data_IF_133930191596
#
_entry.id   IF_133930191596
#
_cell.length_a   1.000
_cell.length_b   1.000
_cell.length_c   1.000
_cell.angle_alpha   90.00
_cell.angle_beta   90.00
_cell.angle_gamma   90.00
#
_symmetry.space_group_name_H-M   'P 1'
#
loop_
_entity.id
_entity.type
_entity.pdbx_description
1 polymer ?
#
# COMPACT_ATOMS: atom_id res chain seq x y z
N UNK A 1 -8.44 -13.26 -17.50
CA UNK A 1 -7.49 -13.36 -16.54
C UNK A 1 -6.21 -12.71 -16.94
N UNK A 2 -5.91 -11.74 -15.81
CA UNK A 2 -4.80 -10.76 -15.05
C UNK A 2 -2.90 -11.11 -16.12
N UNK A 3 -2.25 -10.48 -16.26
CA UNK A 3 -1.21 -11.64 -16.07
C UNK A 3 -0.42 -12.05 -15.57
N UNK A 4 -0.66 -11.82 -14.15
CA UNK A 4 -0.52 -12.44 -12.54
C UNK A 4 -1.23 -13.84 -12.59
N UNK A 5 -2.71 -13.60 -12.68
CA UNK A 5 -3.58 -15.26 -13.14
C UNK A 5 -3.23 -16.17 -13.80
N UNK A 6 -2.76 -15.43 -15.28
CA UNK A 6 -2.14 -16.56 -16.39
C UNK A 6 -0.81 -16.94 -15.97
N UNK A 7 -0.02 -16.68 -14.86
CA UNK A 7 1.18 -16.57 -14.83
C UNK A 7 1.15 -18.06 -13.44
N UNK A 8 0.09 -17.77 -13.06
CA UNK A 8 -0.05 -18.83 -11.74
C UNK A 8 -1.08 -19.82 -12.16
N UNK A 9 -2.09 -19.86 -13.12
CA UNK A 9 -2.26 -21.04 -13.60
C UNK A 9 -1.15 -21.83 -14.37
N UNK A 10 -0.57 -21.17 -15.19
CA UNK A 10 0.75 -21.88 -16.04
C UNK A 10 1.96 -22.57 -15.03
N UNK A 11 2.34 -22.36 -13.89
CA UNK A 11 2.82 -21.86 -12.60
C UNK A 11 2.26 -23.62 -12.08
N UNK A 12 1.04 -23.62 -11.72
CA UNK A 12 0.88 -24.39 -10.76
C UNK A 12 0.05 -26.07 -11.49
N UNK A 13 -0.44 -25.41 -13.07
CA UNK A 13 -0.90 -26.34 -13.56
C UNK A 13 0.39 -27.34 -14.23
N UNK A 14 1.33 -26.71 -14.24
CA UNK A 14 2.92 -27.59 -15.15
C UNK A 14 3.12 -28.43 -13.45
N UNK A 15 3.69 -27.51 -12.08
CA UNK A 15 3.94 -28.24 -11.30
C UNK A 15 2.93 -29.68 -10.93
N UNK A 16 1.90 -29.73 -11.34
CA UNK A 16 1.23 -31.13 -11.24
C UNK A 16 1.13 -31.75 -12.26
N UNK A 17 1.17 -31.27 -13.77
CA UNK A 17 1.78 -32.15 -14.44
C UNK A 17 2.81 -32.95 -14.18
N UNK A 18 3.91 -32.29 -13.63
CA UNK A 18 5.08 -33.22 -13.53
C UNK A 18 5.24 -33.45 -12.59
N UNK A 19 4.46 -33.50 -11.14
CA UNK A 19 4.16 -34.56 -10.50
C UNK A 19 3.60 -35.78 -10.68
N UNK A 20 2.73 -35.69 -11.75
CA UNK A 20 1.57 -36.69 -12.18
C UNK A 20 2.66 -37.85 -12.86
N UNK A 21 3.48 -36.81 -13.79
CA UNK A 21 3.92 -37.48 -14.72
C UNK A 21 5.46 -38.47 -13.94
N UNK A 22 5.78 -37.94 -13.17
CA UNK A 22 6.80 -38.55 -11.90
C UNK A 22 6.14 -40.28 -11.54
N UNK A 23 5.05 -39.72 -10.84
CA UNK A 23 4.30 -40.42 -10.26
C UNK A 23 4.05 -41.51 -10.72
N UNK A 24 3.37 -41.81 -12.07
CA UNK A 24 3.40 -42.29 -13.52
C UNK A 24 4.37 -42.85 -13.98
N UNK A 25 5.79 -42.63 -14.00
CA UNK A 25 6.93 -43.42 -14.52
C UNK A 25 7.47 -44.28 -13.06
N UNK A 26 7.31 -43.56 -11.94
CA UNK A 26 7.48 -44.53 -10.23
C UNK A 26 6.53 -45.54 -10.80
N UNK A 27 5.69 -45.48 -10.88
CA UNK A 27 4.47 -46.58 -10.84
C UNK A 27 4.76 -47.98 -11.67
N UNK A 28 4.79 -47.39 -12.59
CA UNK A 28 5.06 -48.22 -14.19
C UNK A 28 6.53 -48.89 -13.61
N UNK A 29 7.55 -48.36 -13.09
CA UNK A 29 8.65 -48.93 -12.65
C UNK A 29 9.09 -49.91 -11.99
N UNK A 30 8.54 -49.07 -10.85
CA UNK A 30 8.51 -49.83 -9.57
C UNK A 30 7.54 -50.87 -9.06
N UNK A 31 6.36 -50.86 -9.44
CA UNK A 31 5.40 -51.62 -9.23
C UNK A 31 5.68 -53.06 -9.34
N UNK A 32 5.76 -53.54 -10.61
CA UNK A 32 6.57 -54.33 -11.04
C UNK A 32 7.68 -55.61 -10.47
N UNK A 33 8.57 -54.97 -10.17
CA UNK A 33 9.63 -55.49 -9.42
C UNK A 33 9.31 -55.27 -8.26
N UNK A 34 8.75 -54.67 -7.72
CA UNK A 34 7.96 -55.02 -6.12
C UNK A 34 7.19 -56.12 -5.56
N UNK A 35 6.55 -56.12 -6.70
CA UNK A 35 5.47 -57.73 -6.51
C UNK A 35 5.98 -58.92 -6.79
N UNK A 36 6.92 -58.81 -7.41
CA UNK A 36 8.25 -60.05 -8.08
C UNK A 36 8.92 -60.12 -6.56
N UNK A 37 9.23 -59.45 -5.97
CA UNK A 37 9.95 -59.51 -4.70
C UNK A 37 9.51 -59.68 -3.36
N UNK A 38 8.30 -59.04 -3.63
CA UNK A 38 6.91 -59.78 -2.43
C UNK A 38 7.14 -60.99 -2.79
N UNK A 39 6.15 -61.69 -3.70
CA UNK A 39 6.28 -62.85 -4.16
C UNK A 39 7.32 -64.05 -3.98
N UNK A 40 8.35 -63.50 -4.47
CA UNK A 40 9.81 -64.33 -3.45
C UNK A 40 9.49 -64.29 -2.33
N UNK A 41 9.82 -63.25 -1.63
CA UNK A 41 9.69 -63.52 0.41
C UNK A 41 8.51 -64.54 0.35
N UNK A 42 7.74 -64.18 -0.05
CA UNK A 42 6.06 -65.25 0.25
C UNK A 42 6.28 -67.03 0.28
N UNK A 43 7.59 -66.68 -0.78
CA UNK A 43 7.65 -68.13 -1.52
C UNK A 43 8.92 -68.88 -0.47
N UNK A 44 9.70 -67.95 -0.64
CA UNK A 44 10.91 -68.00 0.57
C UNK A 44 10.17 -68.78 2.52
N UNK A 45 8.96 -68.08 2.56
CA UNK A 45 8.45 -68.27 3.98
C UNK A 45 7.97 -69.56 4.13
N UNK A 46 7.17 -69.78 2.74
CA UNK A 46 6.10 -71.14 2.57
C UNK A 46 7.04 -72.31 2.37
N UNK A 47 8.22 -72.14 1.46
CA UNK A 47 9.24 -73.04 1.46
C UNK A 47 10.26 -73.28 2.90
N UNK A 48 10.03 -72.44 3.45
CA UNK A 48 10.71 -72.86 5.02
C UNK A 48 9.73 -73.57 5.74
N UNK A 49 8.48 -73.34 6.06
CA UNK A 49 7.78 -74.32 6.47
C UNK A 49 7.36 -75.30 6.38
N UNK A 50 7.49 -75.56 4.88
CA UNK A 50 7.69 -76.90 4.04
C UNK A 50 8.85 -77.68 4.60
N UNK A 51 10.43 -77.38 4.52
CA UNK A 51 11.33 -77.94 5.14
C UNK A 51 11.33 -77.92 6.94
N UNK A 52 10.74 -77.40 7.29
CA UNK A 52 10.83 -77.50 8.88
C UNK A 52 9.87 -78.69 9.26
N UNK A 53 8.73 -79.33 8.70
CA UNK A 53 7.87 -80.19 8.91
C UNK A 53 8.30 -81.28 8.62
N UNK A 54 8.21 -82.57 9.89
CA UNK A 54 8.40 -83.85 10.09
C UNK A 54 8.20 -85.16 8.45
N UNK A 55 8.71 -85.98 8.59
CA UNK A 55 8.66 -86.55 6.89
C UNK A 55 7.33 -87.11 7.24
N UNK A 56 6.50 -87.72 8.00
CA UNK A 56 5.42 -87.99 8.51
C UNK A 56 4.13 -87.50 8.10
N UNK A 57 4.52 -86.19 8.47
CA UNK A 57 3.28 -85.10 8.40
C UNK A 57 3.08 -84.29 6.86
N UNK A 58 4.22 -84.56 6.26
CA UNK A 58 4.58 -83.71 5.63
C UNK A 58 3.36 -83.76 4.00
N UNK A 59 2.73 -84.88 3.57
CA UNK A 59 1.53 -84.73 2.85
C UNK A 59 0.34 -84.33 3.27
N UNK A 60 0.10 -84.16 4.42
CA UNK A 60 -0.81 -83.47 5.29
C UNK A 60 -0.41 -81.92 5.22
N UNK A 61 0.00 -81.70 5.65
CA UNK A 61 1.00 -80.45 5.91
C UNK A 61 0.85 -80.00 4.34
N UNK A 62 1.30 -80.10 3.30
CA UNK A 62 1.42 -79.63 1.82
C UNK A 62 -0.25 -79.24 1.86
N UNK A 63 -0.97 -80.33 2.10
CA UNK A 63 -2.65 -79.90 1.53
C UNK A 63 -3.04 -78.39 2.62
N UNK A 64 -2.31 -78.67 4.16
CA UNK A 64 -2.77 -77.61 4.09
C UNK A 64 -2.20 -75.95 4.53
N UNK A 65 -0.98 -75.96 3.87
CA UNK A 65 -0.02 -75.13 3.29
C UNK A 65 -0.62 -74.72 1.82
N UNK A 66 -0.84 -75.49 1.45
CA UNK A 66 -1.35 -74.89 -0.13
C UNK A 66 -2.77 -74.44 0.03
N UNK A 67 -3.95 -74.68 0.78
CA UNK A 67 -4.92 -74.14 1.63
C UNK A 67 -4.92 -72.63 1.50
N UNK A 68 -3.83 -72.32 2.73
CA UNK A 68 -3.59 -71.66 3.65
C UNK A 68 -3.24 -70.34 2.47
N UNK A 69 -1.43 -70.80 1.72
CA UNK A 69 -0.94 -70.05 1.52
C UNK A 69 -1.25 -69.31 0.12
N UNK A 70 -2.29 -69.95 -0.50
CA UNK A 70 -2.46 -70.07 -1.63
C UNK A 70 -1.71 -70.00 -3.14
N UNK A 71 -1.14 -70.91 -2.38
CA UNK A 71 -0.14 -71.46 -3.50
C UNK A 71 -0.23 -72.65 -4.29
N UNK A 72 0.32 -73.35 -5.07
CA UNK A 72 0.09 -74.46 -5.86
C UNK A 72 1.29 -75.29 -5.41
N UNK A 73 1.10 -76.52 -4.86
CA UNK A 73 2.64 -77.51 -4.47
C UNK A 73 2.53 -78.52 -5.42
N UNK A 74 3.55 -78.90 -5.94
CA UNK A 74 3.98 -80.47 -6.78
C UNK A 74 5.01 -81.06 -5.89
N UNK A 75 4.99 -82.13 -6.03
CA UNK A 75 6.13 -83.08 -5.57
C UNK A 75 5.99 -84.15 -6.84
N UNK A 76 7.62 -85.24 -6.88
CA UNK A 76 7.97 -86.28 -7.51
C UNK A 76 8.87 -86.64 -6.52
N UNK A 77 9.42 -88.14 -7.24
CA UNK A 77 10.60 -88.24 -6.33
C UNK A 77 11.96 -87.46 -7.21
N UNK A 78 12.76 -87.14 -6.79
CA UNK A 78 14.07 -86.24 -7.25
C UNK A 78 14.77 -86.91 -7.53
N UNK A 79 14.59 -88.52 -7.85
CA UNK A 79 15.88 -89.56 -8.16
C UNK A 79 15.32 -90.25 -9.61
N UNK A 80 14.28 -89.85 -9.99
CA UNK A 80 13.39 -90.21 -11.45
C UNK A 80 14.27 -89.86 -12.60
N UNK A 81 13.89 -90.13 -13.53
CA UNK A 81 13.90 -89.87 -14.31
C UNK A 81 13.74 -88.18 -15.04
N UNK A 82 14.35 -87.02 -15.69
CA UNK A 82 13.87 -86.04 -16.09
C UNK A 82 12.21 -86.14 -16.94
N UNK A 83 12.14 -87.00 -17.90
CA UNK A 83 10.81 -86.94 -18.62
C UNK A 83 10.09 -87.35 -17.12
N UNK A 84 10.08 -88.27 -16.54
CA UNK A 84 9.26 -88.53 -15.11
C UNK A 84 8.98 -87.61 -14.86
N UNK A 85 9.81 -87.01 -14.30
CA UNK A 85 9.54 -85.76 -13.37
C UNK A 85 9.31 -84.76 -14.08
N UNK A 86 8.92 -84.17 -14.84
CA UNK A 86 8.18 -83.26 -15.88
C UNK A 86 7.11 -83.84 -16.31
N UNK A 87 6.81 -84.92 -16.40
CA UNK A 87 5.25 -85.44 -16.71
C UNK A 87 4.87 -85.37 -15.17
N UNK A 88 4.83 -85.86 -14.36
CA UNK A 88 4.44 -86.36 -13.34
C UNK A 88 4.00 -84.55 -12.41
N UNK A 89 5.26 -83.42 -12.75
CA UNK A 89 5.05 -82.04 -12.07
C UNK A 89 3.95 -81.71 -13.20
N UNK A 90 3.98 -81.60 -14.69
CA UNK A 90 2.70 -81.41 -15.43
C UNK A 90 1.29 -82.03 -14.83
N UNK A 91 0.83 -83.58 -14.93
CA UNK A 91 -0.16 -83.91 -14.51
C UNK A 91 -0.80 -83.31 -13.48
N UNK A 92 0.36 -83.51 -12.30
CA UNK A 92 -0.75 -82.63 -10.75
C UNK A 92 -0.52 -81.14 -10.87
N UNK A 93 0.23 -80.44 -11.67
CA UNK A 93 -0.39 -78.59 -11.74
C UNK A 93 -1.46 -79.00 -12.29
N UNK A 94 -1.52 -79.73 -13.30
CA UNK A 94 -2.86 -79.55 -14.63
C UNK A 94 -4.30 -80.16 -13.78
N UNK A 95 -4.59 -81.19 -13.25
CA UNK A 95 -5.50 -81.55 -11.91
C UNK A 95 -5.39 -79.99 -11.22
N UNK A 96 -4.77 -78.98 -10.76
CA UNK A 96 -5.01 -78.06 -10.01
C UNK A 96 -5.59 -77.02 -10.83
N UNK A 97 -5.49 -77.01 -12.17
CA UNK A 97 -6.00 -76.06 -13.16
C UNK A 97 -4.97 -75.30 -13.64
N UNK A 98 -3.74 -75.74 -12.85
CA UNK A 98 -2.19 -74.56 -13.67
C UNK A 98 -1.82 -75.34 -14.61
N UNK A 99 -2.34 -75.11 -15.70
CA UNK A 99 -1.84 -75.41 -17.22
C UNK A 99 -0.51 -74.65 -17.73
N UNK A 100 0.85 -75.06 -17.59
CA UNK A 100 1.84 -74.58 -17.97
C UNK A 100 2.49 -75.12 -19.64
N UNK A 101 2.09 -74.49 -20.65
CA UNK A 101 2.63 -74.62 -21.96
C UNK A 101 3.94 -75.35 -21.81
N UNK A 102 4.91 -74.80 -21.33
CA UNK A 102 6.49 -74.75 -21.37
C UNK A 102 7.17 -74.76 -19.52
N UNK A 103 6.55 -75.71 -18.97
CA UNK A 103 6.98 -76.52 -17.66
C UNK A 103 7.82 -77.52 -17.86
N UNK A 104 9.15 -76.62 -17.89
CA UNK A 104 10.30 -78.00 -17.95
C UNK A 104 11.44 -77.57 -17.15
N UNK A 105 11.83 -79.19 -16.29
CA UNK A 105 13.00 -78.61 -15.21
C UNK A 105 13.85 -79.40 -16.01
N UNK A 106 15.13 -79.13 -16.34
CA UNK A 106 16.47 -79.59 -16.81
C UNK A 106 17.59 -80.50 -15.88
N UNK A 107 17.73 -81.77 -16.48
CA UNK A 107 18.63 -82.21 -15.36
C UNK A 107 19.80 -81.39 -14.83
N UNK A 108 20.48 -80.40 -14.89
CA UNK A 108 21.05 -79.42 -14.97
C UNK A 108 20.44 -78.31 -13.40
N UNK A 109 19.28 -78.44 -13.61
CA UNK A 109 18.29 -77.53 -12.27
C UNK A 109 17.95 -78.73 -11.10
N UNK A 110 17.89 -79.94 -11.50
CA UNK A 110 17.27 -80.76 -10.68
C UNK A 110 18.58 -81.15 -9.74
N UNK A 111 19.90 -81.45 -10.57
CA UNK A 111 21.46 -81.13 -10.16
C UNK A 111 21.36 -80.17 -8.94
N UNK A 112 21.15 -78.62 -9.53
CA UNK A 112 21.30 -77.87 -8.42
C UNK A 112 20.53 -77.82 -7.86
N UNK A 113 19.15 -78.53 -7.40
CA UNK A 113 18.21 -78.23 -6.09
C UNK A 113 18.68 -79.21 -5.62
N UNK A 114 19.70 -80.28 -5.51
CA UNK A 114 19.94 -81.36 -4.81
C UNK A 114 21.38 -81.01 -4.20
N UNK A 115 22.04 -80.50 -4.81
CA UNK A 115 23.09 -80.39 -4.27
C UNK A 115 22.97 -78.66 -3.28
N UNK A 116 22.43 -77.28 -3.88
CA UNK A 116 22.21 -76.40 -3.37
C UNK A 116 20.78 -76.34 -2.17
N UNK A 117 20.05 -77.13 -2.12
CA UNK A 117 18.64 -77.31 -1.64
C UNK A 117 17.72 -76.60 -2.32
N UNK A 118 17.90 -75.93 -3.48
CA UNK A 118 16.56 -74.93 -3.86
C UNK A 118 16.92 -74.39 -5.32
N UNK A 119 15.72 -73.85 -6.08
CA UNK A 119 15.88 -73.15 -7.32
C UNK A 119 14.57 -72.45 -7.69
N UNK A 120 15.17 -71.16 -8.00
CA UNK A 120 13.69 -70.32 -8.73
C UNK A 120 13.22 -70.29 -9.93
N UNK A 121 12.41 -69.99 -10.68
CA UNK A 121 12.14 -70.39 -12.08
C UNK A 121 11.02 -69.14 -11.89
N UNK A 122 10.65 -68.29 -13.42
CA UNK A 122 9.31 -67.76 -13.54
C UNK A 122 9.38 -68.42 -14.91
N UNK A 123 7.40 -69.29 -15.00
CA UNK A 123 7.07 -69.49 -16.28
C UNK A 123 6.03 -68.72 -16.79
N UNK A 124 6.22 -68.66 -18.14
CA UNK A 124 5.03 -67.60 -18.45
C UNK A 124 3.49 -68.90 -19.09
N UNK A 125 2.67 -68.07 -18.67
CA UNK A 125 1.32 -68.92 -18.89
C UNK A 125 0.60 -67.64 -19.99
N UNK A 126 0.91 -68.64 -21.65
CA UNK A 126 0.49 -67.83 -22.70
C UNK A 126 -1.36 -67.58 -22.69
N UNK A 127 -2.01 -68.61 -22.52
CA UNK A 127 -3.52 -68.24 -22.19
C UNK A 127 -4.23 -67.93 -21.26
N UNK A 128 -3.64 -67.56 -20.47
CA UNK A 128 -4.04 -66.75 -18.99
C UNK A 128 -3.64 -65.41 -18.69
N UNK A 129 -2.40 -64.72 -19.35
CA UNK A 129 -1.63 -63.89 -19.06
C UNK A 129 -1.27 -63.36 -17.98
N UNK A 130 -0.89 -64.73 -17.27
CA UNK A 130 -0.36 -64.75 -15.55
C UNK A 130 1.08 -65.03 -16.00
N UNK A 131 1.84 -64.84 -15.30
CA UNK A 131 3.61 -65.28 -15.05
C UNK A 131 3.12 -66.49 -14.00
N UNK A 132 3.92 -67.60 -13.69
CA UNK A 132 3.68 -68.92 -12.72
C UNK A 132 5.06 -69.04 -12.17
N UNK A 133 5.26 -67.88 -11.01
CA UNK A 133 6.59 -68.17 -10.49
C UNK A 133 7.29 -69.32 -9.37
N UNK A 134 8.09 -70.31 -9.84
CA UNK A 134 7.93 -71.41 -8.62
C UNK A 134 9.43 -71.16 -8.32
N UNK A 135 9.37 -71.85 -6.70
CA UNK A 135 10.32 -72.00 -6.14
C UNK A 135 10.09 -73.63 -6.24
N UNK A 136 11.65 -74.72 -6.71
CA UNK A 136 12.21 -76.19 -6.26
C UNK A 136 12.53 -76.19 -5.23
N UNK A 137 12.22 -77.02 -4.21
CA UNK A 137 13.34 -77.51 -3.10
C UNK A 137 13.19 -78.80 -3.12
N UNK A 138 14.50 -79.30 -2.51
CA UNK A 138 14.73 -80.81 -2.01
C UNK A 138 14.25 -80.99 -0.94
N UNK A 139 13.88 -82.40 -0.86
CA UNK A 139 13.66 -82.79 0.86
C UNK A 139 13.38 -83.98 0.94
N UNK A 140 14.48 -84.22 1.57
CA UNK A 140 14.57 -86.34 1.21
C UNK A 140 14.54 -86.18 0.15
N UNK A 141 13.96 -87.65 -0.36
CA UNK A 141 13.92 -88.28 -1.94
C UNK A 141 13.45 -87.60 -2.56
N UNK A 142 12.07 -86.14 -2.40
CA UNK A 142 11.21 -85.57 -2.95
C UNK A 142 11.90 -84.33 -3.17
N UNK A 143 11.28 -84.08 -4.99
CA UNK A 143 11.26 -82.70 -5.49
C UNK A 143 10.40 -82.29 -5.23
N UNK A 144 9.95 -80.92 -4.76
CA UNK A 144 8.97 -80.19 -4.49
C UNK A 144 8.66 -78.78 -5.18
N UNK A 145 7.83 -78.91 -6.15
CA UNK A 145 7.53 -77.62 -6.69
C UNK A 145 6.63 -76.39 -5.54
N UNK A 146 6.84 -75.44 -5.28
CA UNK A 146 5.75 -74.17 -4.75
C UNK A 146 5.70 -73.23 -5.56
N UNK A 147 4.56 -72.90 -6.01
CA UNK A 147 4.24 -72.06 -6.97
C UNK A 147 3.47 -70.93 -6.91
N UNK A 148 3.22 -69.63 -7.75
CA UNK A 148 2.24 -68.71 -7.62
C UNK A 148 1.58 -68.31 -8.63
N UNK A 149 0.63 -68.32 -9.10
CA UNK A 149 0.02 -67.71 -10.56
C UNK A 149 0.20 -65.96 -9.89
N UNK A 150 0.90 -65.52 -10.60
CA UNK A 150 1.47 -63.58 -11.06
C UNK A 150 0.77 -63.40 -11.76
N UNK A 151 -0.69 -62.55 -11.61
CA UNK A 151 -1.51 -62.08 -12.58
C UNK A 151 -0.19 -61.21 -13.53
N UNK A 152 -0.71 -61.36 -14.86
CA UNK A 152 0.36 -60.14 -15.48
C UNK A 152 0.18 -58.75 -14.86
N UNK A 153 1.34 -58.19 -14.39
CA UNK A 153 1.18 -56.85 -13.89
C UNK A 153 0.45 -55.75 -14.64
N UNK A 154 0.69 -56.10 -16.03
CA UNK A 154 0.33 -54.97 -17.13
C UNK A 154 -1.27 -54.52 -17.07
N UNK A 155 -1.93 -55.71 -16.67
CA UNK A 155 -3.43 -56.05 -16.72
C UNK A 155 -3.84 -54.50 -15.35
N UNK A 156 -3.16 -54.80 -14.13
CA UNK A 156 -3.07 -53.83 -12.85
C UNK A 156 -2.45 -52.55 -13.04
N UNK A 157 -1.43 -52.65 -13.99
CA UNK A 157 -0.89 -51.24 -14.12
C UNK A 157 -2.31 -50.49 -15.20
N UNK A 158 -2.53 -51.10 -16.37
CA UNK A 158 -3.58 -50.60 -17.38
C UNK A 158 -4.90 -49.68 -16.07
N UNK A 159 -5.00 -50.84 -15.43
CA UNK A 159 -6.30 -49.82 -14.73
C UNK A 159 -5.82 -48.64 -13.69
N UNK A 160 -4.91 -48.71 -13.75
CA UNK A 160 -4.47 -47.85 -12.29
C UNK A 160 -3.55 -46.59 -13.47
N UNK A 161 -3.13 -46.92 -14.54
CA UNK A 161 -2.96 -45.79 -15.51
C UNK A 161 -4.03 -45.01 -15.98
N UNK A 162 -5.34 -45.92 -15.78
CA UNK A 162 -7.13 -45.13 -16.53
C UNK A 162 -7.15 -44.52 -15.23
N UNK A 163 -7.07 -44.96 -14.36
CA UNK A 163 -7.42 -44.21 -13.02
C UNK A 163 -6.59 -42.83 -12.81
N UNK A 164 -5.09 -42.94 -13.25
CA UNK A 164 -4.64 -41.74 -13.19
C UNK A 164 -4.73 -40.53 -14.04
N UNK A 165 -5.53 -41.19 -15.25
CA UNK A 165 -5.94 -40.09 -16.17
C UNK A 165 -6.72 -39.19 -15.84
N UNK A 166 -8.35 -40.18 -15.05
CA UNK A 166 -9.53 -39.64 -14.23
C UNK A 166 -8.89 -38.43 -13.26
N UNK A 167 -7.78 -38.85 -12.27
CA UNK A 167 -7.40 -38.11 -11.32
C UNK A 167 -6.54 -36.97 -11.99
N UNK A 168 -6.04 -36.99 -13.03
CA UNK A 168 -5.52 -36.21 -13.78
C UNK A 168 -6.46 -35.12 -14.07
N UNK A 169 -7.58 -35.40 -14.76
CA UNK A 169 -8.57 -34.93 -15.39
C UNK A 169 -9.51 -34.25 -14.16
N UNK A 170 -9.37 -34.42 -13.29
CA UNK A 170 -10.19 -34.37 -12.10
C UNK A 170 -9.30 -33.11 -11.52
N UNK A 171 -7.94 -33.17 -11.39
CA UNK A 171 -7.05 -32.47 -10.26
C UNK A 171 -7.30 -30.72 -11.83
N UNK A 172 -7.07 -31.04 -12.43
CA UNK A 172 -6.55 -29.77 -14.27
C UNK A 172 -7.91 -29.09 -13.53
N UNK A 173 -9.64 -29.76 -13.23
CA UNK A 173 -10.52 -28.85 -12.67
C UNK A 173 -10.37 -28.33 -11.60
N UNK A 174 -9.85 -28.93 -10.73
CA UNK A 174 -9.92 -28.24 -9.40
C UNK A 174 -8.76 -27.28 -9.59
N UNK A 175 -8.00 -27.23 -10.24
CA UNK A 175 -7.23 -26.46 -10.56
C UNK A 175 -7.44 -24.99 -11.55
N UNK A 176 -8.23 -25.07 -11.76
CA UNK A 176 -9.21 -24.09 -13.01
C UNK A 176 -9.93 -23.09 -11.69
N UNK A 177 -11.18 -23.93 -10.70
CA UNK A 177 -11.52 -23.52 -9.78
C UNK A 177 -10.62 -22.49 -9.30
N UNK A 178 -9.74 -23.07 -8.09
CA UNK A 178 -8.71 -22.70 -7.64
C UNK A 178 -8.78 -20.98 -8.20
N UNK A 179 -7.56 -21.27 -9.40
CA UNK A 179 -7.19 -19.92 -10.11
C UNK A 179 -8.25 -19.20 -10.02
N UNK A 180 -9.34 -19.42 -10.50
CA UNK A 180 -10.49 -18.72 -10.57
C UNK A 180 -10.80 -18.08 -9.53
N UNK A 181 -10.76 -18.45 -8.22
CA UNK A 181 -10.89 -18.07 -6.89
C UNK A 181 -9.86 -16.87 -6.36
N UNK A 182 -8.54 -17.46 -6.71
CA UNK A 182 -7.64 -16.48 -6.33
C UNK A 182 -7.58 -15.25 -7.50
N UNK A 183 -7.49 -15.38 -8.47
CA UNK A 183 -7.83 -14.32 -9.22
C UNK A 183 -8.97 -13.23 -8.76
N UNK A 184 -10.06 -13.69 -8.28
CA UNK A 184 -10.96 -12.66 -7.88
C UNK A 184 -10.62 -12.23 -6.95
N UNK A 185 -9.94 -12.59 -5.61
CA UNK A 185 -10.02 -12.33 -4.15
C UNK A 185 -8.35 -11.91 -3.91
N UNK A 186 -7.50 -11.98 -5.20
CA UNK A 186 -6.39 -11.77 -4.89
C UNK A 186 -6.02 -10.72 -6.15
N UNK A 187 -6.21 -11.27 -7.18
CA UNK A 187 -5.44 -10.73 -7.98
C UNK A 187 -6.14 -9.60 -8.70
N UNK A 188 -7.57 -9.60 -8.93
CA UNK A 188 -8.04 -8.21 -9.08
C UNK A 188 -8.11 -7.29 -8.10
N UNK A 189 -8.32 -7.41 -6.89
CA UNK A 189 -7.94 -6.02 -5.66
C UNK A 189 -6.70 -5.98 -6.35
N UNK A 190 -5.64 -6.30 -5.94
CA UNK A 190 -4.25 -5.87 -6.27
C UNK A 190 -4.28 -5.15 -7.47
N UNK A 191 -4.75 -5.21 -8.85
CA UNK A 191 -4.41 -4.48 -10.16
C UNK A 191 -5.46 -3.57 -9.99
N UNK A 192 -6.21 -3.35 -9.00
CA UNK A 192 -7.44 -1.88 -8.93
C UNK A 192 -6.07 -0.88 -8.02
N UNK A 193 -5.92 -1.37 -6.87
CA UNK A 193 -5.12 -0.53 -6.15
C UNK A 193 -3.60 -0.31 -7.08
N UNK A 194 -3.39 -0.98 -7.70
CA UNK A 194 -1.66 -0.43 -8.66
C UNK A 194 -2.71 0.35 -9.58
N UNK A 195 -3.65 0.27 -9.82
CA UNK A 195 -4.22 1.26 -10.66
C UNK A 195 -4.32 2.51 -10.13
N UNK A 196 -5.10 2.68 -9.01
CA UNK A 196 -5.23 3.43 -8.34
C UNK A 196 -4.16 4.21 -7.91
N UNK A 197 -2.82 3.83 -7.22
CA UNK A 197 -1.79 4.26 -6.97
C UNK A 197 -1.15 5.19 -7.92
N UNK A 198 -1.45 4.22 -9.45
CA UNK A 198 -1.43 5.12 -10.90
C UNK A 198 -1.37 6.36 -11.07
N UNK A 199 -2.61 6.54 -11.12
CA UNK A 199 -3.54 7.72 -10.93
C UNK A 199 -3.23 8.81 -9.98
N UNK A 200 -2.92 8.37 -8.81
CA UNK A 200 -2.75 8.86 -7.78
C UNK A 200 -1.14 9.52 -8.18
N UNK A 201 -0.08 9.29 -8.81
CA UNK A 201 1.29 9.47 -9.28
C UNK A 201 0.61 10.87 -10.42
N UNK A 202 -0.50 10.31 -11.01
CA UNK A 202 -0.83 11.60 -12.29
C UNK A 202 -1.25 12.67 -11.67
N UNK A 203 -1.73 12.71 -10.54
CA UNK A 203 -2.20 13.54 -9.82
C UNK A 203 -3.62 13.70 -10.19
N UNK A 204 -4.22 12.54 -10.26
CA UNK A 204 -5.79 11.95 -10.09
C UNK A 204 -6.10 11.38 -8.85
N UNK A 205 -6.62 11.90 -7.97
CA UNK A 205 -6.65 11.64 -6.28
C UNK A 205 -7.88 11.00 -6.30
N UNK A 206 -7.80 9.37 -6.94
CA UNK A 206 -9.34 8.37 -6.52
C UNK A 206 -9.00 7.87 -5.85
N UNK A 207 -10.19 7.46 -4.99
CA UNK A 207 -10.30 6.16 -4.00
C UNK A 207 -10.48 5.17 -4.32
N UNK A 208 -9.71 4.10 -4.08
CA UNK A 208 -10.18 2.05 -4.15
C UNK A 208 -11.25 1.89 -3.36
N UNK A 209 -12.33 1.18 -4.24
CA UNK A 209 -13.14 0.81 -3.65
C UNK A 209 -13.38 -0.48 -3.01
N UNK A 210 -11.59 -1.13 -2.98
CA UNK A 210 -11.87 -2.55 -2.84
C UNK A 210 -12.25 -2.53 -0.95
N UNK A 211 -12.83 -4.07 -0.37
CA UNK A 211 -13.23 -4.06 0.82
C UNK A 211 -12.87 -5.21 0.90
N UNK A 212 -11.83 -5.49 1.48
CA UNK A 212 -11.67 -7.00 1.85
C UNK A 212 -11.47 -6.99 3.57
N UNK A 213 -11.26 -8.01 4.31
CA UNK A 213 -11.02 -8.42 5.68
C UNK A 213 -9.97 -9.14 6.00
N UNK A 214 -8.61 -8.68 5.43
CA UNK A 214 -7.32 -8.76 5.28
C UNK A 214 -6.41 -7.59 5.04
N UNK A 215 -5.49 -7.91 4.74
CA UNK A 215 -4.20 -7.52 4.63
C UNK A 215 -4.18 -6.49 3.09
N UNK A 216 -4.99 -6.75 2.06
CA UNK A 216 -5.42 -6.23 0.69
C UNK A 216 -6.67 -4.73 1.15
N UNK A 217 -7.30 -5.09 1.97
CA UNK A 217 -8.02 -4.48 2.96
C UNK A 217 -7.31 -3.11 3.81
N UNK A 218 -6.26 -3.41 4.39
CA UNK A 218 -5.63 -2.41 4.98
C UNK A 218 -4.73 -1.54 3.86
N UNK A 219 -4.09 -2.36 3.01
CA UNK A 219 -3.51 -1.84 1.96
C UNK A 219 -4.45 -0.72 1.22
N UNK A 220 -5.78 -1.33 1.13
CA UNK A 220 -6.51 0.00 0.15
C UNK A 220 -6.71 0.93 0.75
N UNK A 221 -7.08 0.64 2.19
CA UNK A 221 -6.92 2.02 3.50
C UNK A 221 -6.03 2.82 3.59
N UNK A 222 -4.70 2.22 3.50
CA UNK A 222 -4.06 2.87 3.51
C UNK A 222 -3.45 3.61 2.22
N UNK A 223 -3.62 3.31 1.21
CA UNK A 223 -4.10 4.46 -0.48
C UNK A 223 -5.47 5.09 0.09
N UNK A 224 -5.87 4.93 0.27
CA UNK A 224 -7.11 6.28 0.64
C UNK A 224 -6.43 7.19 1.45
N UNK A 225 -6.00 7.10 2.72
CA UNK A 225 -5.18 8.00 3.63
C UNK A 225 -4.30 8.63 2.72
N UNK A 226 -3.51 7.77 1.93
CA UNK A 226 -2.54 8.86 1.08
C UNK A 226 -2.87 9.72 0.29
N UNK A 227 -3.90 9.28 -0.14
CA UNK A 227 -4.57 9.82 -1.87
C UNK A 227 -5.27 11.01 -1.13
N UNK A 228 -5.89 11.10 0.44
CA UNK A 228 -6.33 12.44 0.89
C UNK A 228 -5.61 13.47 1.30
N UNK A 229 -4.39 12.84 1.93
CA UNK A 229 -2.98 14.09 2.46
C UNK A 229 -2.75 14.22 1.11
N UNK A 230 -2.48 13.70 -0.18
CA UNK A 230 -1.70 14.48 -1.09
C UNK A 230 -2.59 15.29 -1.68
N UNK A 231 -3.66 14.53 -2.12
CA UNK A 231 -4.80 16.19 -2.35
C UNK A 231 -4.74 16.99 -1.44
N UNK A 232 -4.97 17.12 -0.55
CA UNK A 232 -5.06 18.11 0.69
C UNK A 232 -3.77 19.12 0.19
N UNK A 233 -2.63 18.48 0.28
CA UNK A 233 -1.34 18.89 0.30
C UNK A 233 -1.42 19.31 -1.15
N UNK A 234 -2.42 18.96 -2.11
CA UNK A 234 -1.76 20.03 -3.99
C UNK A 234 -2.76 21.05 -3.79
N UNK A 235 -4.18 20.86 -3.34
CA UNK A 235 -5.04 22.35 -3.06
C UNK A 235 -4.12 23.06 -2.47
N UNK A 236 -3.48 23.20 -1.27
CA UNK A 236 -2.64 24.00 -0.30
C UNK A 236 -1.36 24.75 -1.47
N UNK A 237 -0.80 23.70 -2.08
CA UNK A 237 0.13 24.56 -3.07
C UNK A 237 -0.14 24.79 -4.19
N UNK A 238 -1.53 24.73 -4.54
CA UNK A 238 -2.23 25.73 -5.79
C UNK A 238 -2.92 26.77 -5.14
N UNK A 239 -3.24 26.27 -4.33
CA UNK A 239 -4.15 28.40 -3.26
C UNK A 239 -2.65 29.28 -3.09
N UNK A 240 -2.07 28.19 -2.11
CA UNK A 240 -0.59 29.12 -1.99
C UNK A 240 0.06 29.87 -3.30
N UNK A 241 0.23 29.33 -4.39
CA UNK A 241 0.64 29.81 -5.84
C UNK A 241 -0.11 30.76 -6.46
N UNK A 242 -1.65 30.51 -6.51
CA UNK A 242 -2.54 31.37 -6.95
C UNK A 242 -2.31 32.46 -5.91
N UNK A 243 -2.10 32.69 -4.49
CA UNK A 243 -1.62 34.08 -3.66
C UNK A 243 -0.84 34.46 -4.10
N UNK A 244 0.23 34.02 -4.41
CA UNK A 244 1.47 34.40 -4.73
C UNK A 244 1.45 35.12 -6.24
N UNK A 245 0.75 34.42 -7.19
CA UNK A 245 0.96 35.15 -8.58
C UNK A 245 0.22 36.57 -8.10
N UNK A 246 -0.85 36.62 -7.61
CA UNK A 246 -1.99 37.90 -7.52
C UNK A 246 -0.76 38.67 -6.65
N UNK A 247 -0.48 38.43 -5.73
CA UNK A 247 0.30 39.37 -5.07
C UNK A 247 1.76 40.05 -6.00
N UNK A 248 2.38 39.02 -6.86
CA UNK A 248 3.63 39.58 -7.44
C UNK A 248 2.53 40.75 -8.75
N UNK A 249 1.10 40.34 -8.96
CA UNK A 249 0.79 40.94 -9.84
C UNK A 249 0.66 42.39 -9.24
N UNK A 250 -0.03 42.48 -8.17
CA UNK A 250 -0.40 43.87 -7.25
C UNK A 250 0.88 44.80 -7.11
N UNK A 251 1.64 44.02 -6.88
CA UNK A 251 3.11 44.47 -6.58
C UNK A 251 3.87 45.21 -7.87
N UNK A 252 3.82 44.42 -9.04
CA UNK A 252 4.44 44.98 -10.20
C UNK A 252 3.04 46.23 -10.64
N UNK A 253 2.00 46.54 -10.79
CA UNK A 253 1.37 47.34 -10.91
C UNK A 253 1.39 48.53 -9.63
N UNK A 254 1.40 48.39 -8.81
CA UNK A 254 1.72 49.56 -7.62
C UNK A 254 2.57 50.48 -7.87
N UNK A 255 4.13 49.71 -8.35
CA UNK A 255 5.12 49.91 -8.53
C UNK A 255 5.18 50.74 -9.97
N UNK A 256 4.79 50.00 -11.07
CA UNK A 256 4.79 50.76 -12.24
C UNK A 256 3.96 51.97 -12.56
N UNK A 257 3.06 52.23 -11.58
CA UNK A 257 2.35 53.73 -11.76
C UNK A 257 3.33 55.01 -11.55
N UNK A 258 4.02 54.81 -9.99
CA UNK A 258 4.55 55.71 -9.78
C UNK A 258 6.26 56.14 -10.33
N UNK A 259 6.59 55.09 -11.30
CA UNK A 259 7.54 54.93 -12.13
C UNK A 259 7.61 55.56 -13.71
N UNK A 260 6.41 55.47 -13.76
CA UNK A 260 5.68 56.07 -14.89
C UNK A 260 5.93 57.63 -14.72
N UNK A 261 5.07 57.66 -13.50
CA UNK A 261 4.98 59.47 -13.28
C UNK A 261 6.58 59.95 -13.31
N UNK A 262 7.17 59.26 -12.59
CA UNK A 262 8.57 60.04 -12.25
C UNK A 262 9.37 59.72 -13.81
N UNK A 263 8.94 58.95 -15.17
CA UNK A 263 9.38 59.12 -15.97
C UNK A 263 8.87 60.26 -17.19
N UNK A 264 7.28 60.12 -16.85
CA UNK A 264 6.83 61.27 -17.77
C UNK A 264 7.04 62.62 -17.33
N UNK A 265 7.42 63.51 -15.53
CA UNK A 265 7.93 64.36 -15.13
C UNK A 265 9.07 64.65 -15.48
N UNK A 266 10.27 63.53 -15.69
CA UNK A 266 11.25 63.54 -15.95
C UNK A 266 12.37 64.02 -17.43
N UNK A 267 10.69 63.52 -18.45
CA UNK A 267 10.92 63.94 -19.90
C UNK A 267 10.13 65.27 -19.83
N UNK A 268 9.42 65.74 -19.10
CA UNK A 268 8.36 66.95 -19.17
C UNK A 268 9.47 68.28 -18.35
N UNK A 269 10.58 67.98 -17.58
CA UNK A 269 11.63 68.75 -17.53
C UNK A 269 12.96 68.89 -18.84
N UNK A 270 12.84 67.61 -19.22
CA UNK A 270 14.25 67.31 -20.29
C UNK A 270 13.51 68.26 -21.57
N UNK A 271 11.80 68.54 -21.97
CA UNK A 271 11.34 69.28 -22.72
C UNK A 271 11.12 70.81 -22.97
N UNK A 272 11.58 71.33 -21.50
CA UNK A 272 11.59 72.49 -21.10
C UNK A 272 9.92 73.35 -20.70
N UNK A 273 8.96 72.10 -20.58
CA UNK A 273 7.28 72.42 -20.03
C UNK A 273 7.23 71.86 -18.47
N UNK A 274 8.57 72.27 -17.24
CA UNK A 274 8.78 72.23 -15.84
C UNK A 274 7.98 73.73 -15.25
N UNK A 275 7.14 73.72 -14.67
CA UNK A 275 6.01 74.31 -13.56
C UNK A 275 6.34 74.74 -12.38
N UNK A 276 8.07 74.34 -12.15
CA UNK A 276 8.66 74.42 -11.39
C UNK A 276 7.91 73.33 -9.95
N UNK A 277 7.03 72.29 -10.13
CA UNK A 277 6.64 71.34 -9.35
C UNK A 277 7.15 70.23 -9.90
N UNK A 278 7.49 69.80 -10.99
CA UNK A 278 8.05 68.55 -11.48
C UNK A 278 9.13 68.00 -10.88
N UNK A 279 10.19 68.21 -9.91
CA UNK A 279 11.45 68.14 -9.05
C UNK A 279 10.59 67.83 -7.89
N UNK A 280 9.92 68.25 -7.19
CA UNK A 280 9.10 67.67 -5.95
C UNK A 280 8.63 66.41 -6.47
N UNK A 281 7.64 66.39 -7.23
CA UNK A 281 6.39 65.43 -7.82
C UNK A 281 7.60 63.87 -8.11
N UNK A 282 8.46 64.57 -8.43
CA UNK A 282 9.36 63.44 -8.65
C UNK A 282 10.27 62.85 -7.59
N UNK A 283 10.67 63.52 -6.33
CA UNK A 283 10.81 62.97 -5.37
C UNK A 283 9.74 62.71 -4.70
N UNK A 284 8.91 63.14 -4.79
CA UNK A 284 7.79 62.13 -3.88
C UNK A 284 7.21 60.73 -4.72
N UNK A 285 7.31 61.01 -5.58
CA UNK A 285 7.24 59.56 -5.93
C UNK A 285 8.66 58.59 -5.44
N UNK A 286 9.69 58.79 -5.96
CA UNK A 286 10.62 58.42 -5.39
C UNK A 286 10.64 57.65 -3.95
N UNK A 287 10.20 58.75 -3.29
CA UNK A 287 10.17 58.32 -1.92
C UNK A 287 8.87 57.19 -1.42
N UNK A 288 7.94 57.33 -2.22
CA UNK A 288 6.59 56.49 -2.48
C UNK A 288 7.01 54.83 -2.67
N UNK A 289 8.49 54.94 -3.53
CA UNK A 289 8.61 53.38 -4.22
C UNK A 289 9.70 53.19 -3.15
N UNK A 290 10.29 53.63 -2.39
CA UNK A 290 11.22 53.80 -1.24
C UNK A 290 10.26 52.56 -0.04
N UNK A 291 9.47 53.63 0.24
CA UNK A 291 8.56 53.43 1.36
C UNK A 291 7.92 51.47 0.99
N UNK A 292 6.95 51.83 -0.02
CA UNK A 292 6.75 50.08 -0.64
C UNK A 292 8.08 49.70 -1.01
N UNK A 293 9.05 49.55 -1.24
CA UNK A 293 10.04 48.17 -1.55
C UNK A 293 10.30 47.74 0.67
N UNK A 294 10.09 48.95 1.31
CA UNK A 294 10.12 48.97 2.95
C UNK A 294 9.62 47.70 3.28
N UNK A 295 7.88 48.27 2.46
CA UNK A 295 6.97 47.60 3.62
C UNK A 295 6.83 46.14 3.03
N UNK A 296 7.38 45.92 1.62
CA UNK A 296 7.20 44.63 1.33
C UNK A 296 8.60 43.88 1.47
N UNK A 297 9.51 44.46 2.31
CA UNK A 297 10.74 43.56 2.76
C UNK A 297 10.26 43.18 4.18
N UNK A 298 9.72 44.10 4.71
CA UNK A 298 9.31 43.68 5.95
C UNK A 298 7.85 42.84 6.14
N UNK A 299 7.06 42.46 5.31
CA UNK A 299 5.91 41.48 5.05
C UNK A 299 6.55 40.19 4.63
N UNK A 300 7.40 40.27 3.68
CA UNK A 300 8.50 39.21 3.41
C UNK A 300 9.42 38.33 4.49
N UNK A 301 9.99 39.67 5.72
CA UNK A 301 10.08 39.11 6.22
C UNK A 301 9.75 38.25 7.73
N UNK A 302 8.73 38.93 8.03
CA UNK A 302 7.48 37.86 8.67
C UNK A 302 7.06 36.85 8.44
N UNK A 303 7.12 36.16 7.28
CA UNK A 303 6.88 34.70 7.00
C UNK A 303 7.78 33.95 7.13
N UNK A 304 9.51 34.42 7.58
CA UNK A 304 10.19 33.13 7.90
C UNK A 304 10.85 33.72 9.38
N UNK A 305 10.66 34.60 9.96
CA UNK A 305 11.46 35.27 11.45
C UNK A 305 10.86 34.17 12.31
N UNK A 306 11.08 33.77 13.18
CA UNK A 306 10.96 33.32 14.71
C UNK A 306 9.84 33.99 15.53
N UNK A 307 9.69 34.15 16.06
CA UNK A 307 8.53 34.62 17.25
C UNK A 307 9.22 34.89 18.10
N UNK A 308 9.34 36.23 18.94
CA UNK A 308 10.54 35.93 20.20
C UNK A 308 9.48 36.41 21.72
N UNK A 309 8.56 35.69 21.40
CA UNK A 309 7.45 36.17 22.65
C UNK A 309 8.13 36.30 24.07
N UNK A 310 7.57 37.29 24.64
CA UNK A 310 7.98 38.20 25.82
C UNK A 310 6.98 38.39 26.70
N UNK A 311 6.92 38.59 28.47
CA UNK A 311 5.74 39.13 28.39
C UNK A 311 6.12 40.64 28.14
N UNK A 312 5.16 41.60 28.54
CA UNK A 312 4.72 42.83 28.56
C UNK A 312 3.49 43.65 28.59
N UNK A 313 3.84 45.02 29.45
CA UNK A 313 3.03 45.49 29.38
C UNK A 313 1.98 46.42 28.00
N UNK A 314 1.16 45.94 27.57
CA UNK A 314 0.35 46.64 26.73
C UNK A 314 0.72 47.87 26.38
N UNK A 315 -0.34 49.01 27.73
CA UNK A 315 -0.61 50.49 27.80
C UNK A 315 0.78 51.16 27.40
N UNK A 316 2.05 50.57 28.09
CA UNK A 316 3.01 51.55 27.25
C UNK A 316 3.57 51.45 26.25
N UNK A 317 3.46 49.99 25.55
CA UNK A 317 3.86 50.31 24.30
C UNK A 317 2.99 50.94 23.71
N UNK A 318 1.22 50.96 23.48
CA UNK A 318 0.34 51.58 22.68
C UNK A 318 0.57 52.85 22.80
N UNK A 319 1.11 53.73 24.56
CA UNK A 319 1.12 54.89 24.63
C UNK A 319 2.27 55.54 23.86
N UNK A 320 3.63 54.72 24.01
CA UNK A 320 4.42 55.32 22.68
C UNK A 320 4.53 55.33 21.52
N UNK A 321 3.48 54.70 20.88
CA UNK A 321 3.01 55.11 19.70
C UNK A 321 2.51 55.99 19.44
N UNK A 322 1.28 56.24 20.31
CA UNK A 322 0.17 57.56 20.14
C UNK A 322 0.75 58.92 20.47
N UNK A 323 2.24 59.11 21.46
CA UNK A 323 2.78 60.06 21.37
C UNK A 323 4.14 60.29 20.44
N UNK A 324 4.24 59.04 19.34
CA UNK A 324 4.95 59.53 18.23
C UNK A 324 3.96 60.16 16.95
N UNK A 325 2.73 60.01 17.43
CA UNK A 325 1.94 60.67 16.22
C UNK A 325 1.03 62.09 16.74
N UNK A 326 1.52 62.14 17.76
CA UNK A 326 1.02 63.67 18.70
C UNK A 326 0.85 65.05 17.87
N UNK A 327 2.03 65.16 16.99
CA UNK A 327 2.33 66.19 16.31
C UNK A 327 0.70 66.01 14.95
N UNK A 328 0.50 64.80 14.67
CA UNK A 328 -0.38 64.70 13.59
C UNK A 328 -1.67 64.42 13.82
N UNK A 329 -1.71 64.09 15.60
CA UNK A 329 -3.38 64.30 15.90
C UNK A 329 -4.10 65.78 16.14
N UNK A 330 -3.05 66.32 17.04
CA UNK A 330 -2.87 68.03 16.95
C UNK A 330 -3.24 68.41 15.91
N UNK A 331 -2.64 68.34 14.57
CA UNK A 331 -2.46 68.87 13.30
C UNK A 331 -3.79 68.54 12.53
N UNK A 332 -4.67 67.55 12.82
CA UNK A 332 -5.74 66.97 11.79
C UNK A 332 -6.64 67.67 12.91
N UNK A 333 -6.69 68.04 14.14
CA UNK A 333 -7.60 68.30 15.53
C UNK A 333 -8.34 67.16 15.82
N UNK A 334 -8.25 65.60 15.66
CA UNK A 334 -8.08 64.38 15.99
C UNK A 334 -8.59 64.07 17.54
N UNK A 335 -9.78 63.91 17.76
CA UNK A 335 -10.29 63.12 19.50
C UNK A 335 -9.88 62.07 19.35
N UNK A 336 -8.36 61.79 20.14
CA UNK A 336 -8.21 60.31 20.33
C UNK A 336 -8.89 60.13 21.96
N UNK A 337 -9.44 58.65 21.97
CA UNK A 337 -10.17 58.42 23.68
C UNK A 337 -9.30 57.01 23.65
N UNK A 338 -8.28 57.10 24.30
CA UNK A 338 -8.26 55.70 25.32
C UNK A 338 -8.90 55.13 26.53
N UNK A 339 -9.58 54.27 26.42
CA UNK A 339 -10.08 53.56 27.57
C UNK A 339 -9.19 52.42 28.08
N UNK A 340 -8.10 52.83 29.24
CA UNK A 340 -7.54 51.31 29.68
C UNK A 340 -8.67 50.85 30.62
N UNK A 341 -9.58 49.67 30.45
CA UNK A 341 -10.11 49.02 31.61
C UNK A 341 -9.64 47.69 31.96
N UNK A 342 -8.28 47.48 31.40
CA UNK A 342 -7.84 45.82 31.71
C UNK A 342 -6.67 46.34 32.74
N UNK A 343 -6.43 47.05 33.74
CA UNK A 343 -5.68 47.30 34.59
C UNK A 343 -4.07 47.05 33.56
N UNK A 344 -3.11 47.04 34.50
CA UNK A 344 -2.00 46.69 33.96
C UNK A 344 -1.63 44.99 33.47
N UNK A 345 -2.42 45.20 32.36
CA UNK A 345 -2.73 43.94 31.32
C UNK A 345 -1.02 43.73 30.84
N UNK A 346 -0.68 42.52 31.26
CA UNK A 346 0.38 42.09 30.88
C UNK A 346 0.35 41.12 29.61
N UNK A 347 1.02 41.18 28.46
CA UNK A 347 0.57 39.98 27.13
C UNK A 347 1.70 38.86 27.19
N UNK A 348 1.66 37.90 26.50
CA UNK A 348 2.69 37.01 26.19
C UNK A 348 3.05 37.04 24.22
N UNK A 349 3.88 37.69 24.32
CA UNK A 349 3.60 38.00 22.21
C UNK A 349 4.85 38.83 21.83
N UNK A 350 4.96 38.71 20.99
CA UNK A 350 6.40 39.29 20.49
C UNK A 350 6.80 40.63 20.53
N UNK A 351 6.83 41.70 21.28
CA UNK A 351 6.94 43.26 21.49
C UNK A 351 6.99 43.96 19.88
N UNK A 352 7.95 43.26 19.28
CA UNK A 352 8.94 44.09 17.69
C UNK A 352 7.13 43.87 16.69
N UNK A 353 6.74 42.61 17.00
CA UNK A 353 5.73 42.10 15.94
C UNK A 353 4.30 43.16 16.30
N UNK A 354 3.90 42.93 17.57
CA UNK A 354 3.10 43.71 18.41
C UNK A 354 2.99 45.18 17.89
N UNK A 355 4.17 46.08 18.47
CA UNK A 355 4.59 47.45 18.37
C UNK A 355 3.83 47.87 16.59
N UNK A 356 4.12 46.77 15.73
CA UNK A 356 4.13 47.10 13.99
C UNK A 356 2.27 46.72 14.22
N UNK A 357 1.90 45.91 14.65
CA UNK A 357 0.32 45.90 14.87
C UNK A 357 -0.34 47.22 15.18
N UNK A 358 -0.19 47.69 16.40
CA UNK A 358 -0.24 49.00 16.77
C UNK A 358 -0.65 50.05 16.12
N UNK A 359 0.95 50.29 15.42
CA UNK A 359 1.45 51.31 14.94
C UNK A 359 0.19 51.26 13.18
N UNK A 360 0.15 50.04 13.14
CA UNK A 360 -0.06 49.86 11.17
C UNK A 360 -2.28 50.76 12.00
N UNK A 361 -2.67 50.03 13.03
CA UNK A 361 -4.27 49.94 13.34
C UNK A 361 -4.21 51.83 13.26
N UNK A 362 -3.01 52.32 14.67
CA UNK A 362 -3.52 53.43 14.77
C UNK A 362 -3.05 54.46 13.57
N UNK A 363 -2.46 54.55 12.83
CA UNK A 363 -2.00 55.01 11.80
C UNK A 363 -3.25 54.74 10.83
N UNK A 364 -4.05 54.37 10.50
CA UNK A 364 -4.46 53.80 9.60
C UNK A 364 -6.34 54.44 10.35
N UNK A 365 -6.88 54.52 11.29
CA UNK A 365 -7.46 54.80 12.31
C UNK A 365 -6.86 56.61 11.99
N UNK A 366 -6.07 57.19 12.43
CA UNK A 366 -5.80 58.44 11.98
C UNK A 366 -5.97 59.20 10.32
N UNK A 367 -5.56 58.45 9.20
CA UNK A 367 -5.48 58.38 8.09
C UNK A 367 -7.25 58.25 7.52
N UNK A 368 -7.58 57.66 8.11
CA UNK A 368 -8.76 57.48 7.72
C UNK A 368 -10.23 58.04 7.72
N UNK A 369 -10.02 58.46 9.57
CA UNK A 369 -11.13 59.20 10.07
C UNK A 369 -12.03 60.36 9.44
N UNK A 370 -13.11 60.26 9.59
CA UNK A 370 -13.31 61.41 8.74
C UNK A 370 -14.36 62.62 9.55
N UNK A 371 -14.34 62.10 10.89
CA UNK A 371 -15.15 63.21 11.77
C UNK A 371 -14.33 63.38 13.09
N UNK A 372 -13.07 62.82 12.88
CA UNK A 372 -11.62 63.52 13.83
C UNK A 372 -12.00 63.10 15.04
N UNK A 373 -12.68 61.65 15.07
CA UNK A 373 -12.91 60.91 16.22
C UNK A 373 -12.39 59.38 16.12
N UNK A 374 -10.92 59.18 17.25
CA UNK A 374 -10.71 57.59 17.28
C UNK A 374 -11.13 57.04 18.90
N UNK A 375 -11.42 55.83 18.85
CA UNK A 375 -11.73 55.30 20.19
C UNK A 375 -10.93 54.32 20.65
N UNK A 376 -9.73 53.90 21.06
CA UNK A 376 -9.21 52.62 21.23
C UNK A 376 -9.96 52.27 23.12
N UNK A 377 -10.04 50.71 22.80
CA UNK A 377 -10.56 50.17 24.59
C UNK A 377 -10.07 49.05 24.69
N UNK A 378 -8.93 48.82 25.74
CA UNK A 378 -9.16 47.38 26.47
C UNK A 378 -9.92 47.17 27.50
N UNK A 379 -10.10 45.76 27.21
CA UNK A 379 -11.13 45.40 28.21
C UNK A 379 -10.14 43.51 28.54
N UNK A 380 -10.32 43.37 29.92
CA UNK A 380 -9.90 41.95 30.50
C UNK A 380 -11.19 41.41 30.05
N UNK A 381 -10.90 40.15 29.24
CA UNK A 381 -11.98 39.30 29.16
C UNK A 381 -11.75 37.43 29.24
N UNK A 382 -11.93 37.25 30.58
CA UNK A 382 -11.33 35.65 30.99
C UNK A 382 -9.98 35.20 30.54
N UNK A 383 -8.92 35.96 30.89
CA UNK A 383 -7.93 35.35 31.07
C UNK A 383 -6.95 35.94 29.22
N UNK A 384 -7.85 36.98 28.72
CA UNK A 384 -7.23 37.73 27.22
C UNK A 384 -7.77 38.88 27.57
N UNK A 385 -6.82 39.69 26.78
CA UNK A 385 -6.86 41.06 26.28
C UNK A 385 -7.52 40.53 25.29
N UNK A 386 -8.56 42.04 25.61
CA UNK A 386 -9.66 42.38 24.23
C UNK A 386 -9.24 43.59 23.97
N UNK A 387 -8.94 43.77 22.72
CA UNK A 387 -8.34 45.19 22.13
C UNK A 387 -9.29 45.67 20.87
N UNK A 388 -9.86 46.90 21.31
CA UNK A 388 -10.78 47.18 20.03
C UNK A 388 -10.25 48.94 19.70
N UNK A 389 -10.18 48.93 18.42
CA UNK A 389 -9.67 50.39 17.95
C UNK A 389 -11.02 50.86 16.19
N UNK A 390 -11.50 51.79 17.09
CA UNK A 390 -12.58 52.56 16.08
C UNK A 390 -12.60 53.95 15.61
N UNK A 391 -13.11 54.08 14.42
CA UNK A 391 -12.88 55.76 13.58
C UNK A 391 -14.20 55.50 13.07
N UNK A 392 -14.79 56.64 12.43
CA UNK A 392 -15.95 56.77 11.69
C UNK A 392 -15.22 56.52 9.85
N UNK A 393 -15.79 56.05 9.14
CA UNK A 393 -15.47 55.81 7.60
C UNK A 393 -16.75 56.19 6.74
N UNK A 394 -16.15 57.01 6.07
CA UNK A 394 -17.57 56.85 4.48
C UNK A 394 -17.87 55.97 4.33
N UNK A 395 -19.08 55.60 4.71
CA UNK A 395 -20.34 54.59 4.36
C UNK A 395 -20.89 53.69 3.20
N UNK A 396 -20.16 54.63 2.06
CA UNK A 396 -20.69 54.27 1.28
C UNK A 396 -20.30 53.29 -0.01
N UNK A 397 -20.26 51.99 -0.15
CA UNK A 397 -19.91 51.08 -1.05
C UNK A 397 -18.84 49.83 -0.03
N UNK A 398 -19.01 49.58 1.48
CA UNK A 398 -18.23 48.62 1.33
C UNK A 398 -19.33 47.42 1.38
N UNK A 399 -18.75 46.53 0.11
CA UNK A 399 -19.43 45.36 0.49
C UNK A 399 -18.63 44.06 0.26
N UNK A 400 -17.32 44.17 0.49
CA UNK A 400 -16.76 43.21 0.94
C UNK A 400 -15.70 43.06 1.79
N UNK A 401 -16.31 43.53 3.79
CA UNK A 401 -14.87 44.53 4.65
C UNK A 401 -13.55 43.02 4.86
N UNK A 402 -14.38 42.02 4.62
CA UNK A 402 -13.39 40.99 5.10
C UNK A 402 -11.85 41.14 4.09
N UNK A 403 -12.14 41.41 2.63
CA UNK A 403 -10.98 41.72 1.71
C UNK A 403 -10.30 43.15 2.28
N UNK A 404 -10.42 43.73 3.14
CA UNK A 404 -9.36 44.65 3.32
C UNK A 404 -7.89 44.03 4.14
N UNK A 405 -7.64 42.64 4.40
CA UNK A 405 -7.21 42.35 5.21
C UNK A 405 -5.77 41.78 3.54
N UNK A 406 -6.48 41.59 2.99
CA UNK A 406 -5.65 41.48 1.81
C UNK A 406 -4.74 42.31 1.46
N UNK A 407 -3.25 41.84 1.19
CA UNK A 407 -2.43 42.76 0.45
C UNK A 407 -2.79 43.51 -0.81
N UNK A 408 -2.92 44.88 -1.25
CA UNK A 408 -3.10 45.91 -2.01
C UNK A 408 -4.49 46.07 -2.17
N UNK A 409 -4.81 45.82 -1.01
CA UNK A 409 -6.59 46.11 -0.85
C UNK A 409 -6.78 47.23 -0.36
N UNK A 410 -7.50 48.16 -1.13
CA UNK A 410 -7.75 49.71 -0.61
C UNK A 410 -9.38 49.91 -0.91
N UNK A 411 -10.27 50.10 0.18
CA UNK A 411 -11.74 50.35 0.26
C UNK A 411 -12.42 51.27 -1.09
N UNK A 412 -11.50 52.24 -1.20
CA UNK A 412 -12.31 53.51 -1.95
C UNK A 412 -11.30 54.10 -3.34
N UNK A 413 -10.71 53.31 -4.60
CA UNK A 413 -9.81 53.64 -5.53
C UNK A 413 -10.46 54.79 -6.15
N UNK A 414 -11.30 55.55 -5.75
CA UNK A 414 -11.60 56.78 -6.24
C UNK A 414 -11.62 58.34 -5.80
N UNK A 415 -10.78 57.98 -4.43
CA UNK A 415 -10.53 59.07 -3.72
C UNK A 415 -8.74 59.13 -3.66
N UNK A 416 -8.43 60.78 -4.48
CA UNK A 416 -7.18 60.71 -4.23
C UNK A 416 -6.24 60.24 -3.77
N UNK A 417 -5.25 59.80 -5.21
CA UNK A 417 -4.29 58.75 -5.06
C UNK A 417 -3.08 59.16 -3.99
N UNK A 418 -3.30 60.61 -3.53
CA UNK A 418 -2.63 61.08 -2.18
C UNK A 418 -2.90 60.60 -1.28
N UNK A 419 -3.84 60.21 -0.72
CA UNK A 419 -4.15 59.65 0.59
C UNK A 419 -4.33 58.32 0.93
N UNK A 420 -4.28 57.39 -0.29
CA UNK A 420 -3.86 56.10 -0.38
C UNK A 420 -2.67 55.83 0.21
N UNK A 421 -2.68 54.53 1.09
CA UNK A 421 -1.81 54.08 1.52
C UNK A 421 -1.24 52.55 0.55
N UNK A 422 -0.37 52.33 0.91
CA UNK A 422 0.10 51.16 0.12
C UNK A 422 -0.86 49.69 0.22
N UNK A 423 -1.58 49.40 1.31
CA UNK A 423 -2.80 48.53 1.09
C UNK A 423 -1.85 47.16 1.90
N UNK A 424 -0.75 47.53 2.02
CA UNK A 424 0.18 46.28 3.04
C UNK A 424 -0.30 46.04 4.83
N UNK A 425 -0.55 47.55 5.40
CA UNK A 425 -0.55 47.70 6.70
C UNK A 425 -1.30 46.68 7.19
N UNK A 426 -2.52 46.58 6.97
CA UNK A 426 -3.97 45.46 7.27
C UNK A 426 -3.52 43.96 7.07
N UNK A 427 -2.31 43.89 5.68
CA UNK A 427 -2.06 42.53 5.89
C UNK A 427 -0.67 42.13 6.68
N UNK A 428 0.07 42.88 7.07
CA UNK A 428 0.78 43.12 7.95
C UNK A 428 0.20 42.59 9.21
N UNK A 429 -0.76 42.73 9.55
CA UNK A 429 -1.50 42.86 10.85
C UNK A 429 -2.11 41.55 10.92
N UNK A 430 -2.58 40.89 10.07
CA UNK A 430 -3.27 39.50 9.75
C UNK A 430 -2.06 38.55 10.01
N UNK A 431 -0.86 38.82 9.10
CA UNK A 431 -0.01 37.85 9.04
C UNK A 431 0.71 37.75 10.84
N UNK A 432 0.60 38.65 11.34
CA UNK A 432 1.20 38.95 12.56
C UNK A 432 0.74 38.07 13.65
N UNK A 433 -1.11 38.22 13.60
CA UNK A 433 -2.07 38.21 14.48
C UNK A 433 -2.32 36.45 14.47
N UNK A 434 -2.25 36.02 13.02
CA UNK A 434 -2.42 34.61 12.92
C UNK A 434 -1.11 33.92 13.30
N UNK A 435 -0.08 34.55 13.35
CA UNK A 435 1.56 33.51 13.66
C UNK A 435 1.51 33.72 14.97
N UNK A 436 0.57 34.49 15.78
CA UNK A 436 0.73 34.60 17.46
C UNK A 436 -0.48 33.51 17.72
N UNK A 437 -1.25 33.17 16.68
CA UNK A 437 -2.79 32.31 17.64
C UNK A 437 -3.82 33.44 18.21
N UNK A 438 -3.75 34.62 17.88
CA UNK A 438 -4.83 35.12 18.15
C UNK A 438 -5.85 35.49 17.47
N UNK A 439 -6.69 35.70 18.22
CA UNK A 439 -8.55 35.96 17.35
C UNK A 439 -8.48 37.51 16.91
N UNK A 440 -9.03 37.71 15.18
CA UNK A 440 -9.11 39.09 14.74
C UNK A 440 -9.98 39.57 14.04
N UNK A 441 -10.49 40.47 13.90
CA UNK A 441 -11.84 40.88 13.14
C UNK A 441 -11.83 42.24 12.97
N UNK A 442 -12.81 42.31 11.97
CA UNK A 442 -13.31 43.84 11.97
C UNK A 442 -14.80 43.77 11.67
N UNK A 443 -15.63 44.98 11.98
CA UNK A 443 -16.61 44.97 11.80
C UNK A 443 -17.06 46.32 11.46
N UNK A 444 -18.02 46.94 11.03
CA UNK A 444 -18.89 48.20 10.55
C UNK A 444 -20.22 47.96 11.36
N UNK A 445 -20.41 48.92 12.33
CA UNK A 445 -21.67 49.69 13.30
C UNK A 445 -21.90 50.82 13.27
N UNK A 446 -23.25 51.27 12.86
CA UNK A 446 -23.52 52.91 12.77
C UNK A 446 -22.14 54.02 11.63
N UNK A 447 -21.54 52.97 10.92
CA UNK A 447 -20.86 53.84 9.91
C UNK A 447 -19.35 54.17 10.75
N UNK A 448 -19.51 53.52 11.61
CA UNK A 448 -17.79 53.48 12.23
C UNK A 448 -17.25 52.14 11.54
N UNK A 449 -16.03 51.74 11.42
CA UNK A 449 -15.28 50.66 11.25
C UNK A 449 -14.50 50.70 12.50
N UNK A 450 -14.36 48.74 13.24
CA UNK A 450 -13.74 48.51 14.33
C UNK A 450 -12.85 47.35 14.35
N UNK A 451 -11.83 47.40 14.44
CA UNK A 451 -10.82 46.48 14.47
C UNK A 451 -10.79 45.99 15.87
N UNK A 452 -10.82 44.86 15.72
CA UNK A 452 -10.50 43.61 17.42
C UNK A 452 -9.95 42.81 17.29
N UNK A 453 -8.99 42.49 18.37
CA UNK A 453 -8.47 41.12 18.38
C UNK A 453 -8.92 40.63 19.58
N UNK A 454 -8.06 39.13 20.17
CA UNK A 454 -8.10 39.09 21.15
C UNK A 454 -6.92 38.39 21.92
N UNK A 455 -6.04 38.74 22.59
CA UNK A 455 -4.66 38.87 22.99
C UNK A 455 -4.56 37.71 24.38
N UNK A 456 -3.84 36.61 23.97
CA UNK A 456 -3.40 35.69 25.49
C UNK A 456 -2.67 36.45 26.14
N UNK A 457 -2.50 36.27 27.60
CA UNK A 457 -2.09 36.58 28.58
C UNK A 457 -0.83 35.79 28.82
N UNK A 458 -1.31 33.93 28.35
CA UNK A 458 -0.38 33.06 28.49
C UNK A 458 0.42 32.35 27.45
#
# INVERSE_FOLDING_TARGET
MNKLGKKLFFSISLTVILIFAISLLLINYFLPKYNVHKTRESLEGITAQIQSVPREELDDAINRIENEGNVTIAYTSINDSEDDINDELRMQLTKKRVVLNKLWITKEEIMKVKNVGQSNKIYDQEKIKSSFFVKYIAKEDKLILVGVSIAHSNEVIKILNSFYLYILGFSIFLIIVLVWILSKTITTPLKELSDVAEDISRLKFKRTKVKTNDEIGDLANSINIMSDKLHGAHQDLTNRNEHLKRFMGDVTHELKTPIALVKAYSMGIKDGLDDGTYVDTIIKQTDQISNLIEELLRFSKLERDVLQKEEFPIEPLVQSIIDKHKIELESKEINLQVNYNAGDAIIYADLNKMRMVFQNLISNAIKYTTNQNIRITFEEKNDVVYFQIQNDIATEGIKEIDKIWEPFYVLDSSRSKEKSGTGLGLAIVKSILERHGFEYGVSVVDGEIQFYMYIDRN
#
